data_IF_095968989393
#
_entry.id   IF_095968989393
#
_cell.length_a   1.000
_cell.length_b   1.000
_cell.length_c   1.000
_cell.angle_alpha   90.00
_cell.angle_beta   90.00
_cell.angle_gamma   90.00
#
_symmetry.space_group_name_H-M   'P 1'
#
loop_
_entity.id
_entity.type
_entity.pdbx_description
1 polymer ?
#
# COMPACT_ATOMS: atom_id res chain seq x y z
N UNK A 1 -1.53 32.76 -37.01
CA UNK A 1 -0.81 33.70 -37.67
C UNK A 1 -1.68 33.94 -39.27
N UNK A 2 -2.20 32.88 -40.05
CA UNK A 2 -2.32 33.38 -41.22
C UNK A 2 -2.79 34.41 -42.36
N UNK A 3 -3.17 35.51 -41.34
CA UNK A 3 -4.04 36.69 -41.92
C UNK A 3 -2.84 37.91 -41.87
N UNK A 4 -1.85 38.31 -41.41
CA UNK A 4 -0.88 39.25 -42.13
C UNK A 4 -0.06 39.45 -43.05
N UNK A 5 0.39 37.77 -43.75
CA UNK A 5 0.91 37.90 -44.97
C UNK A 5 0.01 38.35 -46.20
N UNK A 6 -1.24 38.47 -46.21
CA UNK A 6 -2.86 38.57 -47.08
C UNK A 6 -2.63 40.13 -47.54
N UNK A 7 -2.13 40.83 -46.14
CA UNK A 7 -3.01 42.14 -46.04
C UNK A 7 -1.95 42.79 -46.56
N UNK A 8 -0.92 42.62 -47.02
CA UNK A 8 0.70 43.48 -47.84
C UNK A 8 0.88 42.99 -48.98
N UNK A 9 -0.15 42.01 -49.59
CA UNK A 9 0.16 41.48 -50.95
C UNK A 9 -0.80 42.84 -51.85
N UNK A 10 -0.60 43.16 -52.66
CA UNK A 10 -1.37 44.08 -54.07
C UNK A 10 -2.54 43.53 -54.52
N UNK A 11 -3.23 44.18 -54.16
CA UNK A 11 -4.82 43.57 -54.35
C UNK A 11 -5.49 44.92 -55.52
N UNK A 12 -5.95 44.35 -57.11
CA UNK A 12 -6.71 45.45 -58.02
C UNK A 12 -7.69 45.91 -56.84
N UNK A 13 -8.63 44.68 -56.57
CA UNK A 13 -9.57 45.41 -55.98
C UNK A 13 -10.09 44.40 -54.74
N UNK A 14 -9.79 45.81 -53.84
CA UNK A 14 -10.08 44.94 -52.14
C UNK A 14 -11.25 44.30 -51.58
N UNK A 15 -12.49 44.08 -52.27
CA UNK A 15 -14.18 44.07 -52.04
C UNK A 15 -14.06 42.38 -53.01
N UNK A 16 -13.27 42.13 -54.02
CA UNK A 16 -13.65 41.28 -54.46
C UNK A 16 -13.07 39.94 -54.06
N UNK A 17 -11.38 40.75 -53.90
CA UNK A 17 -10.21 39.51 -53.06
C UNK A 17 -11.44 39.28 -51.42
N UNK A 18 -11.98 39.83 -50.63
CA UNK A 18 -12.13 39.79 -49.64
C UNK A 18 -13.61 38.56 -49.92
N UNK A 19 -14.43 39.18 -50.42
CA UNK A 19 -15.49 38.02 -50.79
C UNK A 19 -14.93 36.41 -51.31
N UNK A 20 -13.99 36.94 -52.14
CA UNK A 20 -12.83 35.33 -52.49
C UNK A 20 -12.52 34.40 -51.39
N UNK A 21 -11.65 35.26 -50.51
CA UNK A 21 -11.26 34.77 -49.38
C UNK A 21 -12.23 34.12 -48.48
N UNK A 22 -13.39 35.11 -48.15
CA UNK A 22 -14.11 34.51 -47.50
C UNK A 22 -14.99 33.19 -47.87
N UNK A 23 -15.34 32.80 -49.02
CA UNK A 23 -15.60 31.39 -50.08
C UNK A 23 -14.65 30.46 -49.92
N UNK A 24 -13.30 30.75 -50.28
CA UNK A 24 -12.60 30.00 -49.96
C UNK A 24 -12.20 29.18 -48.21
N UNK A 25 -12.34 30.00 -47.09
CA UNK A 25 -12.25 29.88 -45.97
C UNK A 25 -13.96 29.26 -45.95
N UNK A 26 -14.92 29.37 -46.50
CA UNK A 26 -16.26 28.42 -45.95
C UNK A 26 -16.15 27.30 -46.74
N UNK A 27 -15.78 27.07 -47.62
CA UNK A 27 -15.02 25.87 -48.51
C UNK A 27 -14.37 25.04 -47.85
N UNK A 28 -13.49 25.65 -46.95
CA UNK A 28 -12.25 24.85 -46.46
C UNK A 28 -13.26 24.40 -45.08
N UNK A 29 -13.92 25.09 -44.52
CA UNK A 29 -14.58 24.86 -43.33
C UNK A 29 -15.63 23.53 -43.41
N UNK A 30 -16.27 23.88 -44.55
CA UNK A 30 -16.99 22.56 -45.09
C UNK A 30 -16.84 21.37 -45.10
N UNK A 31 -15.54 21.59 -46.01
CA UNK A 31 -14.40 20.58 -45.86
C UNK A 31 -14.27 20.05 -44.71
N UNK A 32 -13.69 20.48 -43.74
CA UNK A 32 -12.98 20.08 -42.78
C UNK A 32 -14.41 19.35 -41.92
N UNK A 33 -15.64 19.84 -42.20
CA UNK A 33 -16.47 19.26 -41.04
C UNK A 33 -17.31 18.24 -42.04
N UNK A 34 -16.96 18.06 -43.32
CA UNK A 34 -17.60 16.93 -43.85
C UNK A 34 -16.06 15.48 -44.17
N UNK A 35 -15.05 16.47 -43.31
CA UNK A 35 -13.73 15.31 -43.18
C UNK A 35 -14.05 13.88 -42.40
N UNK A 36 -14.26 12.72 -42.93
CA UNK A 36 -14.15 11.16 -42.25
C UNK A 36 -13.09 11.31 -41.68
N UNK A 37 -13.21 10.91 -40.47
CA UNK A 37 -11.00 10.27 -39.56
C UNK A 37 -11.13 8.88 -40.52
N UNK A 38 -10.20 9.41 -40.74
CA UNK A 38 -8.91 8.18 -41.25
C UNK A 38 -9.05 6.63 -40.49
N UNK A 39 -8.44 6.89 -39.39
CA UNK A 39 -8.23 6.06 -38.52
C UNK A 39 -9.53 5.58 -37.11
N UNK A 40 -9.76 4.54 -37.20
CA UNK A 40 -10.63 4.15 -35.81
C UNK A 40 -10.26 5.00 -34.67
N UNK A 41 -10.93 5.39 -33.94
CA UNK A 41 -10.45 6.21 -32.55
C UNK A 41 -12.05 5.42 -31.59
N UNK A 42 -12.62 4.85 -32.18
CA UNK A 42 -12.92 3.89 -30.79
C UNK A 42 -12.35 3.18 -30.01
N UNK A 43 -12.93 3.02 -28.54
CA UNK A 43 -12.47 2.04 -27.97
C UNK A 43 -12.81 0.67 -28.17
N UNK A 44 -11.74 -0.61 -27.82
CA UNK A 44 -11.89 -1.59 -27.86
C UNK A 44 -12.78 -2.37 -27.41
N UNK A 45 -13.62 -3.30 -27.86
CA UNK A 45 -14.29 -4.10 -27.46
C UNK A 45 -14.21 -4.45 -25.49
N UNK A 46 -15.10 -4.43 -24.45
CA UNK A 46 -14.97 -4.65 -23.52
C UNK A 46 -14.75 -6.75 -23.48
N UNK A 47 -14.31 -7.50 -23.02
CA UNK A 47 -14.31 -8.80 -22.58
C UNK A 47 -14.57 -9.07 -21.60
N UNK A 48 -15.45 -10.14 -20.99
CA UNK A 48 -16.01 -10.30 -19.87
C UNK A 48 -15.05 -11.05 -19.12
N UNK A 49 -14.20 -11.90 -19.67
CA UNK A 49 -13.29 -13.01 -19.26
C UNK A 49 -12.01 -12.28 -19.09
N UNK A 50 -11.69 -11.02 -19.20
CA UNK A 50 -11.07 -9.60 -18.62
C UNK A 50 -11.53 -9.01 -17.51
N UNK A 51 -12.60 -8.90 -17.58
CA UNK A 51 -13.42 -8.27 -16.05
C UNK A 51 -14.13 -9.22 -15.04
N UNK A 52 -14.10 -10.28 -15.62
CA UNK A 52 -14.56 -11.56 -14.51
C UNK A 52 -13.70 -12.50 -14.94
N UNK A 53 -13.39 -13.18 -13.65
CA UNK A 53 -12.23 -14.64 -13.63
C UNK A 53 -13.05 -15.79 -12.86
N UNK A 54 -14.04 -16.21 -14.01
CA UNK A 54 -15.23 -16.75 -13.58
C UNK A 54 -14.71 -18.20 -13.01
N UNK A 55 -13.36 -18.72 -13.20
CA UNK A 55 -12.91 -19.89 -12.58
C UNK A 55 -12.50 -19.55 -11.43
N UNK A 56 -11.90 -18.45 -11.24
CA UNK A 56 -11.62 -17.64 -9.59
C UNK A 56 -13.05 -18.23 -8.83
N UNK A 57 -14.15 -17.58 -9.04
CA UNK A 57 -15.52 -16.90 -8.53
C UNK A 57 -15.82 -19.14 -8.55
N UNK A 58 -16.23 -19.65 -9.51
CA UNK A 58 -16.03 -21.03 -9.09
C UNK A 58 -15.29 -21.65 -8.17
N UNK A 59 -14.04 -21.54 -8.13
CA UNK A 59 -13.12 -22.31 -7.18
C UNK A 59 -13.61 -21.77 -5.29
N UNK A 60 -14.19 -20.47 -5.73
CA UNK A 60 -14.24 -20.10 -4.54
C UNK A 60 -15.43 -20.87 -4.05
N UNK A 61 -16.45 -20.34 -4.60
CA UNK A 61 -18.07 -21.07 -4.22
C UNK A 61 -18.06 -22.34 -3.94
N UNK A 62 -16.76 -23.34 -4.92
CA UNK A 62 -16.52 -24.68 -4.34
C UNK A 62 -15.81 -24.89 -2.88
N UNK A 63 -15.00 -24.22 -2.58
CA UNK A 63 -14.67 -24.06 -1.51
C UNK A 63 -15.68 -23.67 -0.60
N UNK A 64 -16.37 -22.71 -0.43
CA UNK A 64 -17.39 -22.44 0.41
C UNK A 64 -18.38 -23.12 0.70
N UNK A 65 -19.11 -23.84 -0.42
CA UNK A 65 -19.85 -25.05 -0.39
C UNK A 65 -19.43 -26.22 0.55
N UNK A 66 -17.93 -26.63 0.21
CA UNK A 66 -16.92 -27.77 1.52
C UNK A 66 -16.80 -27.22 2.89
N UNK A 67 -16.94 -26.00 2.91
CA UNK A 67 -16.62 -25.62 4.62
C UNK A 67 -17.62 -25.58 5.20
N UNK A 68 -19.08 -25.06 4.45
CA UNK A 68 -20.37 -24.92 4.95
C UNK A 68 -20.93 -26.35 5.26
N UNK A 69 -20.74 -27.53 4.26
CA UNK A 69 -20.58 -29.24 4.50
C UNK A 69 -20.33 -29.14 5.81
N UNK A 70 -18.63 -29.40 5.84
CA UNK A 70 -17.98 -29.64 6.74
C UNK A 70 -18.48 -29.36 8.48
N UNK A 71 -18.65 -27.68 8.29
CA UNK A 71 -19.25 -26.79 10.00
C UNK A 71 -21.17 -27.67 10.00
N UNK A 72 -21.61 -28.19 9.10
CA UNK A 72 -22.78 -28.67 9.26
C UNK A 72 -22.56 -29.80 10.27
N UNK A 73 -21.42 -30.99 9.45
CA UNK A 73 -21.27 -31.76 10.26
C UNK A 73 -20.64 -32.02 11.32
N UNK A 74 -19.83 -30.86 11.58
CA UNK A 74 -19.48 -30.37 12.76
C UNK A 74 -20.42 -30.21 13.76
N UNK A 75 -21.26 -29.16 13.80
CA UNK A 75 -22.32 -28.86 14.45
C UNK A 75 -23.37 -29.83 14.58
N UNK A 76 -23.93 -31.29 13.77
CA UNK A 76 -24.18 -31.82 14.04
C UNK A 76 -23.83 -32.71 14.92
N UNK A 77 -22.42 -33.40 14.92
CA UNK A 77 -21.66 -34.14 15.65
C UNK A 77 -21.74 -33.47 17.16
N UNK A 78 -21.07 -32.32 17.48
CA UNK A 78 -21.28 -31.93 18.45
C UNK A 78 -23.13 -31.69 18.98
N UNK A 79 -23.71 -31.54 18.52
CA UNK A 79 -25.43 -31.26 18.93
C UNK A 79 -25.43 -33.28 19.41
N UNK A 80 -25.33 -34.00 18.72
CA UNK A 80 -25.35 -35.35 19.06
C UNK A 80 -24.64 -36.07 20.38
N UNK A 81 -23.70 -35.41 20.82
CA UNK A 81 -22.55 -35.23 21.70
C UNK A 81 -23.19 -34.32 22.81
N UNK A 82 -23.96 -33.45 22.74
CA UNK A 82 -24.89 -32.83 23.69
C UNK A 82 -25.68 -33.14 24.17
N UNK A 83 -26.70 -33.73 23.57
CA UNK A 83 -28.02 -34.22 23.40
C UNK A 83 -27.61 -35.85 24.29
N UNK A 84 -26.71 -36.65 24.22
CA UNK A 84 -25.90 -37.99 24.78
C UNK A 84 -25.05 -38.15 25.63
N UNK A 85 -24.94 -37.14 26.49
CA UNK A 85 -23.71 -37.43 27.53
C UNK A 85 -24.11 -38.39 28.38
N UNK A 86 -24.52 -39.29 27.89
CA UNK A 86 -24.75 -41.06 28.66
C UNK A 86 -24.12 -41.65 28.14
N UNK A 87 -23.56 -41.81 27.10
CA UNK A 87 -22.58 -42.23 26.33
C UNK A 87 -21.01 -42.84 26.49
N UNK A 88 -20.85 -41.61 27.77
CA UNK A 88 -19.66 -41.81 28.25
C UNK A 88 -19.81 -42.28 29.50
N UNK A 89 -19.94 -43.57 29.87
CA UNK A 89 -20.34 -44.37 31.21
C UNK A 89 -19.64 -43.57 32.21
N UNK A 90 -20.19 -42.76 32.97
CA UNK A 90 -19.79 -42.08 34.49
C UNK A 90 -18.66 -42.73 35.52
N UNK A 91 -18.67 -43.63 35.00
CA UNK A 91 -17.72 -44.90 35.74
C UNK A 91 -15.78 -44.57 35.53
N UNK A 92 -15.86 -44.39 33.88
CA UNK A 92 -14.76 -43.36 33.47
C UNK A 92 -14.24 -42.23 33.73
N UNK A 93 -14.82 -41.57 34.15
CA UNK A 93 -14.36 -39.98 34.16
C UNK A 93 -13.81 -39.46 35.04
N UNK A 94 -12.79 -40.04 35.43
CA UNK A 94 -11.76 -39.71 36.11
C UNK A 94 -11.59 -38.09 36.53
N UNK A 95 -10.73 -37.69 37.41
CA UNK A 95 -10.63 -36.37 37.45
C UNK A 95 -10.31 -35.10 36.29
N UNK A 96 -10.81 -34.10 36.14
CA UNK A 96 -10.83 -33.40 35.04
C UNK A 96 -9.72 -33.11 34.90
N UNK A 97 -8.88 -33.57 33.07
CA UNK A 97 -7.59 -33.65 32.90
C UNK A 97 -7.19 -31.70 32.95
N UNK A 98 -7.11 -31.59 34.09
CA UNK A 98 -6.71 -30.09 33.73
C UNK A 98 -5.22 -29.75 34.18
N UNK A 99 -4.11 -30.92 33.89
CA UNK A 99 -2.51 -30.81 34.20
C UNK A 99 -1.95 -31.48 33.07
N UNK A 100 -2.59 -31.53 31.92
CA UNK A 100 -2.28 -31.47 30.42
C UNK A 100 -1.09 -30.12 30.21
N UNK A 101 -0.06 -29.99 31.02
CA UNK A 101 0.97 -28.87 29.89
C UNK A 101 0.78 -29.55 28.58
N UNK A 102 0.05 -28.40 27.66
CA UNK A 102 0.40 -28.59 25.93
C UNK A 102 1.89 -29.15 25.27
N UNK A 103 1.72 -29.94 25.66
CA UNK A 103 3.05 -30.27 24.78
C UNK A 103 3.99 -29.64 24.30
N UNK A 104 2.92 -28.83 23.05
CA UNK A 104 3.61 -27.84 22.55
C UNK A 104 3.22 -26.43 23.15
N UNK A 105 3.13 -26.51 24.31
CA UNK A 105 3.45 -24.89 24.95
C UNK A 105 4.76 -24.79 24.68
N UNK A 106 6.08 -25.59 24.78
CA UNK A 106 7.13 -24.59 24.61
C UNK A 106 7.44 -24.57 23.13
N UNK A 107 6.88 -25.47 22.00
CA UNK A 107 7.13 -24.52 20.56
C UNK A 107 6.21 -23.33 20.55
N UNK A 108 5.17 -23.25 21.01
CA UNK A 108 4.57 -21.83 20.98
C UNK A 108 5.07 -20.96 22.10
N UNK A 109 6.06 -20.95 22.97
CA UNK A 109 6.40 -19.94 23.53
C UNK A 109 7.58 -19.61 22.73
N UNK A 110 8.57 -20.79 22.14
CA UNK A 110 9.62 -20.18 21.37
C UNK A 110 9.55 -19.52 19.70
N UNK A 111 8.34 -19.56 19.51
CA UNK A 111 7.60 -19.15 17.61
C UNK A 111 6.93 -18.19 18.32
N UNK A 112 6.80 -17.52 19.25
CA UNK A 112 6.10 -16.03 20.01
C UNK A 112 7.49 -15.24 20.09
N UNK A 113 7.94 -16.17 20.98
CA UNK A 113 9.78 -15.12 21.09
C UNK A 113 10.28 -14.90 19.80
N UNK A 114 10.42 -16.10 18.52
CA UNK A 114 10.81 -15.69 17.15
C UNK A 114 10.16 -14.65 16.70
N UNK A 115 8.96 -14.60 16.35
CA UNK A 115 8.02 -13.58 16.00
C UNK A 115 8.19 -12.14 16.54
N UNK A 116 8.15 -12.30 17.97
CA UNK A 116 8.47 -10.60 18.39
C UNK A 116 10.28 -10.40 18.19
N UNK A 117 10.84 -11.48 17.94
CA UNK A 117 12.03 -10.39 17.51
C UNK A 117 12.65 -10.38 16.41
N UNK A 118 11.73 -10.70 15.31
CA UNK A 118 11.51 -10.98 13.84
C UNK A 118 11.14 -9.88 13.89
N UNK A 119 9.73 -9.05 14.43
CA UNK A 119 8.53 -8.03 14.21
C UNK A 119 9.92 -7.18 14.63
N UNK A 120 10.40 -6.82 16.16
CA UNK A 120 11.59 -5.90 16.85
C UNK A 120 12.64 -5.67 15.72
N UNK A 121 13.43 -6.84 14.40
CA UNK A 121 14.64 -6.48 13.65
C UNK A 121 13.63 -5.47 12.25
N UNK A 122 12.54 -6.04 12.13
CA UNK A 122 11.64 -5.35 11.06
C UNK A 122 11.21 -3.67 11.78
N UNK A 123 11.30 -3.57 12.54
CA UNK A 123 10.71 -2.57 13.29
C UNK A 123 11.53 -1.70 13.17
N UNK A 124 12.92 -1.94 13.75
CA UNK A 124 14.24 -0.86 13.81
C UNK A 124 14.45 -0.83 12.42
N UNK A 125 15.03 -1.49 11.28
CA UNK A 125 14.81 -1.39 10.12
C UNK A 125 13.49 -0.25 9.23
N UNK A 126 12.78 -0.27 9.76
CA UNK A 126 11.93 0.72 9.33
C UNK A 126 12.01 2.14 9.60
N UNK A 127 11.74 2.11 10.84
CA UNK A 127 12.88 3.47 12.02
C UNK A 127 14.02 3.84 11.31
N UNK A 128 14.93 3.15 10.98
CA UNK A 128 15.91 3.74 10.90
C UNK A 128 16.68 3.84 9.22
N UNK A 129 15.65 3.36 8.46
CA UNK A 129 15.33 3.66 6.85
C UNK A 129 14.80 4.98 6.47
N UNK A 130 16.04 5.57 6.01
CA UNK A 130 15.74 7.00 5.54
C UNK A 130 14.85 7.07 4.22
N UNK A 131 13.94 8.13 4.70
CA UNK A 131 12.99 8.35 3.45
C UNK A 131 13.27 8.40 1.72
N UNK A 132 13.00 7.46 0.72
CA UNK A 132 13.68 7.31 -0.43
C UNK A 132 13.24 8.74 -0.97
N UNK A 133 12.62 9.09 -0.88
CA UNK A 133 12.04 10.69 -1.59
C UNK A 133 12.09 11.23 -0.34
N UNK A 134 12.67 12.52 -1.26
CA UNK A 134 12.46 14.01 -0.49
C UNK A 134 11.61 14.95 -0.86
N UNK A 135 10.78 15.27 0.31
CA UNK A 135 9.45 16.14 -0.65
C UNK A 135 9.83 17.46 -0.76
N UNK A 136 11.21 17.89 -0.27
CA UNK A 136 11.78 18.92 -0.71
C UNK A 136 12.32 18.97 -1.97
N UNK A 137 13.31 18.04 -2.28
CA UNK A 137 13.76 18.04 -3.51
C UNK A 137 12.59 17.99 -4.83
N UNK A 138 11.43 17.22 -4.13
CA UNK A 138 9.92 17.12 -5.47
C UNK A 138 9.58 18.48 -5.62
N UNK A 139 9.35 19.34 -4.72
CA UNK A 139 8.93 20.50 -4.47
C UNK A 139 9.78 21.63 -5.52
N UNK A 140 11.03 21.48 -5.20
CA UNK A 140 11.76 22.10 -6.01
C UNK A 140 11.93 21.56 -7.41
N UNK A 141 12.00 20.14 -7.70
CA UNK A 141 11.77 19.80 -8.85
C UNK A 141 10.45 20.07 -9.60
N UNK A 142 9.52 20.41 -9.12
CA UNK A 142 8.36 20.57 -9.65
C UNK A 142 8.48 22.37 -10.16
N UNK A 143 9.07 22.75 -8.70
CA UNK A 143 9.25 24.32 -9.30
C UNK A 143 9.75 24.55 -10.42
N UNK A 144 10.93 23.95 -10.81
CA UNK A 144 11.76 24.35 -12.03
C UNK A 144 10.85 23.97 -13.43
N UNK A 145 10.22 22.58 -13.18
CA UNK A 145 9.15 21.82 -14.24
C UNK A 145 8.52 23.15 -14.71
N UNK A 146 7.74 23.52 -13.67
CA UNK A 146 6.66 24.67 -13.99
C UNK A 146 7.32 25.72 -14.66
N UNK A 147 8.25 26.37 -13.59
CA UNK A 147 9.47 27.57 -15.16
C UNK A 147 10.23 26.91 -16.43
N UNK A 148 10.24 25.89 -16.90
CA UNK A 148 10.65 25.14 -18.07
C UNK A 148 9.22 25.19 -18.96
N UNK A 149 7.92 25.27 -18.02
CA UNK A 149 6.89 25.17 -18.83
C UNK A 149 6.51 26.18 -19.12
N UNK A 150 6.62 27.18 -18.37
CA UNK A 150 6.51 28.51 -18.63
C UNK A 150 7.31 29.08 -19.77
N UNK A 151 8.60 28.69 -19.51
CA UNK A 151 9.51 29.34 -20.83
C UNK A 151 9.52 28.82 -21.68
N UNK A 152 9.03 27.39 -22.25
CA UNK A 152 9.08 26.75 -23.37
C UNK A 152 7.35 27.35 -24.46
N UNK A 153 5.83 27.94 -22.99
CA UNK A 153 5.23 27.67 -23.25
C UNK A 153 5.12 29.19 -24.19
N UNK A 154 4.55 29.00 -25.94
CA UNK A 154 4.28 29.90 -26.98
C UNK A 154 3.03 30.73 -26.30
N UNK A 155 1.59 30.25 -25.61
CA UNK A 155 0.50 31.13 -25.75
C UNK A 155 0.15 30.21 -23.76
N UNK A 156 -0.49 31.24 -22.99
CA UNK A 156 -0.91 31.10 -21.71
C UNK A 156 -1.25 29.81 -21.16
N UNK A 157 -0.41 29.02 -19.98
CA UNK A 157 -0.87 28.15 -19.82
C UNK A 157 -1.86 28.01 -18.90
N UNK A 158 -3.34 26.97 -19.35
CA UNK A 158 -4.55 27.48 -18.78
C UNK A 158 -4.01 26.07 -18.48
N UNK A 159 -3.47 25.95 -17.17
CA UNK A 159 -3.96 24.32 -16.24
C UNK A 159 -4.49 24.14 -15.47
N UNK A 160 -5.29 22.75 -15.60
CA UNK A 160 -6.57 22.71 -14.68
C UNK A 160 -6.01 23.54 -13.50
N UNK A 161 -6.66 23.98 -12.70
CA UNK A 161 -6.34 24.56 -10.97
C UNK A 161 -6.85 23.07 -10.92
N UNK A 162 -6.28 22.46 -9.40
CA UNK A 162 -6.14 21.22 -8.60
C UNK A 162 -7.78 21.02 -8.04
N UNK A 163 -8.81 20.43 -9.13
CA UNK A 163 -10.27 20.32 -8.52
C UNK A 163 -10.46 20.51 -7.00
N UNK A 164 -11.14 21.72 -6.68
CA UNK A 164 -11.87 21.91 -5.72
C UNK A 164 -12.52 21.02 -4.47
N UNK A 165 -11.03 20.51 -3.29
CA UNK A 165 -11.65 19.63 -2.56
C UNK A 165 -12.79 19.59 -2.03
N UNK A 166 -13.55 20.38 -2.12
CA UNK A 166 -15.01 20.62 -1.83
C UNK A 166 -15.68 19.79 -3.01
N UNK A 167 -15.96 19.35 -4.09
CA UNK A 167 -16.13 18.59 -5.14
C UNK A 167 -16.43 17.12 -4.39
N UNK A 168 -15.87 17.00 -3.17
CA UNK A 168 -15.92 15.52 -3.03
C UNK A 168 -17.47 14.87 -3.77
N UNK A 169 -17.71 14.77 -4.40
CA UNK A 169 -19.35 14.17 -4.90
C UNK A 169 -19.44 13.11 -3.04
N UNK A 170 -21.00 13.03 -2.61
CA UNK A 170 -20.93 12.40 -1.08
C UNK A 170 -21.14 11.04 -1.93
N UNK A 171 -20.38 10.31 -2.28
CA UNK A 171 -20.33 8.62 -2.26
C UNK A 171 -19.08 8.33 -1.75
N UNK A 172 -18.95 8.32 -0.41
CA UNK A 172 -18.01 7.26 0.56
C UNK A 172 -18.36 5.69 -0.12
N UNK A 173 -18.49 5.14 -0.98
CA UNK A 173 -18.37 3.86 -0.49
C UNK A 173 -17.01 3.64 0.37
N UNK A 174 -17.74 3.32 1.90
CA UNK A 174 -17.50 3.05 3.51
C UNK A 174 -16.13 2.04 2.45
N UNK A 175 -14.96 2.19 2.60
CA UNK A 175 -14.13 1.27 2.65
C UNK A 175 -14.32 0.28 4.04
N UNK A 176 -15.01 -0.06 4.33
CA UNK A 176 -14.94 -1.48 5.38
C UNK A 176 -13.63 -2.28 4.91
N UNK A 177 -12.63 -1.42 5.18
CA UNK A 177 -11.44 -2.52 5.91
C UNK A 177 -11.66 -2.67 7.26
N UNK A 178 -11.08 -4.13 7.81
CA UNK A 178 -11.21 -4.37 8.80
C UNK A 178 -10.79 -2.78 10.11
N UNK A 179 -11.34 -2.23 10.55
CA UNK A 179 -10.72 -1.19 11.47
C UNK A 179 -9.81 -1.90 12.27
N UNK A 180 -8.47 -1.03 12.38
CA UNK A 180 -7.14 -1.25 13.34
C UNK A 180 -8.04 -0.54 14.68
N UNK A 181 -8.86 -1.69 15.52
CA UNK A 181 -9.25 -1.96 16.42
C UNK A 181 -8.21 -1.75 17.39
N UNK A 182 -7.57 -0.70 17.77
CA UNK A 182 -6.55 -0.59 19.03
C UNK A 182 -6.66 -2.05 19.86
N UNK A 183 -6.40 -2.82 19.96
CA UNK A 183 -6.55 -3.65 21.22
C UNK A 183 -6.71 -2.97 22.17
N UNK A 184 -7.39 -2.57 23.22
CA UNK A 184 -7.34 -1.64 24.52
C UNK A 184 -7.37 -2.80 25.48
N UNK A 185 -5.75 -3.06 25.83
CA UNK A 185 -5.64 -3.93 26.33
C UNK A 185 -5.92 -3.90 27.79
N UNK A 186 -7.32 -5.90 27.84
CA UNK A 186 -8.05 -5.93 28.44
C UNK A 186 -7.18 -6.16 29.72
N UNK A 187 -7.49 -5.30 30.94
CA UNK A 187 -6.63 -6.17 32.12
C UNK A 187 -6.84 -7.55 31.83
N UNK A 188 -5.62 -8.25 31.96
CA UNK A 188 -5.46 -9.40 31.76
C UNK A 188 -5.81 -10.05 33.57
N UNK A 189 -6.84 -10.34 34.01
CA UNK A 189 -7.67 -10.55 35.46
C UNK A 189 -6.84 -12.11 35.26
N UNK A 190 -5.77 -12.52 35.13
CA UNK A 190 -5.18 -14.10 35.61
C UNK A 190 -5.68 -13.50 36.75
N UNK A 191 -6.97 -14.78 37.05
CA UNK A 191 -7.31 -15.23 38.41
C UNK A 191 -6.62 -16.19 38.73
N UNK A 192 -5.24 -15.89 39.33
CA UNK A 192 -4.06 -16.48 39.80
C UNK A 192 -5.58 -16.87 41.46
N UNK A 193 -5.51 -18.68 41.95
CA UNK A 193 -5.63 -18.84 43.14
C UNK A 193 -4.59 -18.54 43.67
N UNK A 194 -4.84 -17.76 45.20
CA UNK A 194 -3.59 -17.32 46.18
C UNK A 194 -2.54 -18.83 46.13
N UNK A 195 -1.42 -18.53 45.75
CA UNK A 195 -0.42 -19.28 46.10
C UNK A 195 1.03 -18.47 46.03
N UNK A 196 1.29 -17.84 47.72
CA UNK A 196 2.56 -17.19 48.22
C UNK A 196 3.48 -17.09 47.27
N UNK A 197 4.45 -15.97 46.31
CA UNK A 197 5.98 -16.43 46.61
C UNK A 197 5.98 -15.10 44.98
N UNK A 198 6.85 -13.76 45.28
CA UNK A 198 7.33 -12.98 44.84
C UNK A 198 7.29 -12.33 43.43
N UNK A 199 7.76 -11.14 43.78
CA UNK A 199 7.54 -10.27 42.46
C UNK A 199 8.64 -10.10 41.62
N UNK A 200 9.46 -10.45 40.37
CA UNK A 200 10.22 -9.22 39.83
C UNK A 200 9.91 -8.41 39.07
N UNK A 201 10.04 -7.21 39.66
CA UNK A 201 9.58 -5.68 38.75
C UNK A 201 10.70 -5.30 38.03
N UNK A 202 10.01 -5.69 36.68
CA UNK A 202 10.84 -5.43 35.39
C UNK A 202 11.70 -3.40 35.45
N UNK A 203 12.11 -2.71 35.48
CA UNK A 203 12.30 -1.35 35.71
C UNK A 203 11.22 -0.68 34.53
N UNK A 204 10.58 0.27 35.02
CA UNK A 204 9.69 1.00 34.38
C UNK A 204 11.06 2.43 33.77
N UNK A 205 10.87 2.98 32.43
CA UNK A 205 11.34 3.97 32.09
C UNK A 205 10.56 4.62 31.93
N UNK A 206 10.37 5.29 32.18
CA UNK A 206 9.44 6.60 32.14
C UNK A 206 9.61 7.39 30.74
N UNK A 207 9.02 7.70 29.78
CA UNK A 207 8.67 8.07 28.41
C UNK A 207 8.39 9.88 28.64
N UNK A 208 9.14 10.29 29.33
CA UNK A 208 8.89 12.01 29.69
C UNK A 208 10.62 12.82 29.60
N UNK A 209 11.19 12.20 28.37
CA UNK A 209 12.05 14.09 28.15
C UNK A 209 12.28 13.75 26.74
N UNK A 210 12.78 14.73 26.41
CA UNK A 210 13.05 15.47 24.71
C UNK A 210 11.92 15.78 24.12
N UNK A 211 11.17 17.07 24.73
CA UNK A 211 10.23 18.20 23.92
C UNK A 211 11.88 19.20 23.89
N UNK A 212 12.50 18.77 22.51
CA UNK A 212 13.99 19.44 22.15
C UNK A 212 13.69 19.40 20.82
N UNK A 213 13.53 20.18 20.09
CA UNK A 213 13.48 20.57 18.42
C UNK A 213 14.93 21.34 18.75
N UNK A 214 16.28 20.98 18.12
CA UNK A 214 17.27 21.67 17.63
C UNK A 214 16.70 22.75 16.51
N UNK A 215 16.97 24.30 16.46
CA UNK A 215 16.49 25.42 15.28
C UNK A 215 18.54 25.29 14.96
N UNK A 216 17.96 25.70 13.62
CA UNK A 216 19.04 25.95 12.68
C UNK A 216 20.36 26.96 12.76
N UNK A 217 21.36 26.36 12.23
CA UNK A 217 22.26 26.94 11.85
C UNK A 217 23.71 27.40 11.90
N UNK A 218 25.09 27.32 11.65
CA UNK A 218 26.30 27.60 11.38
C UNK A 218 26.71 26.41 11.98
N UNK A 219 27.51 25.41 11.50
CA UNK A 219 28.64 25.45 11.15
C UNK A 219 29.87 24.56 10.68
N UNK A 220 30.25 24.91 9.23
CA UNK A 220 31.16 23.88 8.16
C UNK A 220 32.30 24.06 8.85
N UNK A 221 32.89 22.81 9.69
CA UNK A 221 33.96 22.42 9.91
C UNK A 221 34.43 20.79 9.88
N UNK A 222 35.59 21.03 8.53
CA UNK A 222 36.59 19.79 7.93
C UNK A 222 36.00 18.40 9.03
N UNK A 223 36.05 17.37 7.90
CA UNK A 223 35.87 16.29 8.23
C UNK A 223 37.71 15.45 8.44
N UNK A 224 37.71 14.82 8.96
CA UNK A 224 39.22 14.38 8.76
C UNK A 224 39.50 13.35 8.12
N UNK A 225 40.04 12.70 7.60
CA UNK A 225 40.27 11.43 6.37
C UNK A 225 40.73 10.40 7.59
N UNK A 226 40.18 9.48 7.69
CA UNK A 226 40.32 7.76 7.98
C UNK A 226 40.71 7.22 7.07
N UNK A 227 42.08 6.46 6.98
CA UNK A 227 42.72 5.29 6.34
C UNK A 227 41.50 4.36 6.39
N UNK A 228 41.81 3.85 5.31
CA UNK A 228 41.24 2.18 4.95
C UNK A 228 42.21 1.42 5.71
N UNK A 229 41.23 0.82 7.02
CA UNK A 229 42.33 -0.87 7.53
C UNK A 229 41.66 -1.90 7.37
N UNK A 230 42.50 -2.54 6.40
CA UNK A 230 42.55 -3.69 5.87
C UNK A 230 42.65 -4.84 7.24
N UNK A 231 41.98 -5.42 7.57
CA UNK A 231 41.62 -6.63 7.91
C UNK A 231 41.66 -8.05 7.66
N UNK A 232 42.41 -9.08 7.42
CA UNK A 232 42.65 -10.17 6.67
C UNK A 232 42.24 -10.69 8.15
N UNK A 233 40.86 -11.99 7.96
CA UNK A 233 40.91 -13.12 8.17
C UNK A 233 40.30 -14.01 7.61
N UNK A 234 40.89 -14.63 7.22
CA UNK A 234 40.18 -16.11 6.45
C UNK A 234 40.51 -17.06 7.35
N UNK A 235 39.24 -17.93 7.58
CA UNK A 235 39.55 -18.71 7.99
C UNK A 235 39.03 -19.97 7.02
N UNK A 236 39.68 -20.62 6.39
CA UNK A 236 39.71 -21.75 5.57
C UNK A 236 39.25 -22.81 6.30
N UNK A 237 37.93 -23.42 6.37
CA UNK A 237 37.60 -24.63 7.31
C UNK A 237 38.06 -26.21 6.07
N UNK A 238 38.92 -26.63 6.39
CA UNK A 238 39.46 -28.02 5.97
C UNK A 238 38.10 -28.91 5.17
N UNK A 239 38.42 -29.39 4.00
CA UNK A 239 37.64 -30.42 3.15
C UNK A 239 37.98 -31.64 3.22
N UNK A 240 36.77 -32.69 4.27
CA UNK A 240 37.35 -33.94 4.24
C UNK A 240 36.43 -34.56 3.03
N UNK A 241 36.64 -35.36 2.49
CA UNK A 241 36.56 -36.27 1.23
C UNK A 241 35.43 -37.29 1.72
N UNK A 242 34.26 -37.51 0.32
CA UNK A 242 33.73 -38.41 0.49
C UNK A 242 34.06 -39.92 0.65
N UNK A 243 33.73 -40.45 1.51
CA UNK A 243 33.68 -42.38 1.13
C UNK A 243 32.40 -42.92 -0.07
N UNK A 244 32.79 -43.60 -0.80
CA UNK A 244 31.81 -44.80 -1.24
C UNK A 244 31.98 -45.80 -1.06
#
# INVERSE_FOLDING_TARGET
>A
KMYAYRKSMPRLNKHLDDKWVKHCQNLHKQKLMHMKAAIDNKPPPRYIHLAQNLKKQQMDEERYSQIERDNYLLLDKMSHIMTHPQLLDEKYMGPPVTLGKSLNKEHRKRELMRITEENLSILKRIQHKEPYYSHLEWEEKARRDEEYLKNCAEYPLVLPTARDSSARRPNELKFTGPSLVQPTPAPLQVRIKEGKGQQLVAPAISVDDISGRPDSSSDRKAMPKVEEVHDEDGDDVQEDPAQD
#
